data_IF_821879836493
#
_entry.id   IF_821879836493
#
_cell.length_a   1.000
_cell.length_b   1.000
_cell.length_c   1.000
_cell.angle_alpha   90.00
_cell.angle_beta   90.00
_cell.angle_gamma   90.00
#
_symmetry.space_group_name_H-M   'P 1'
#
loop_
_entity.id
_entity.type
_entity.pdbx_description
1 polymer ?
#
# COMPACT_ATOMS: atom_id res chain seq x y z
N UNK A 1 -32.07 7.75 -63.38
CA UNK A 1 -30.66 7.49 -64.07
C UNK A 1 -29.79 7.47 -62.93
N UNK A 2 -30.22 8.57 -62.17
CA UNK A 2 -28.81 8.70 -60.58
C UNK A 2 -28.56 7.69 -60.08
N UNK A 3 -29.82 6.78 -59.58
CA UNK A 3 -29.75 5.49 -58.82
C UNK A 3 -28.85 4.49 -59.53
N UNK A 4 -29.08 4.59 -60.74
CA UNK A 4 -28.59 3.46 -61.56
C UNK A 4 -26.77 3.48 -61.47
N UNK A 5 -26.70 4.35 -61.26
CA UNK A 5 -25.00 5.22 -61.35
C UNK A 5 -24.62 4.85 -60.30
N UNK A 6 -25.18 5.12 -59.12
CA UNK A 6 -24.52 4.60 -57.81
C UNK A 6 -24.61 3.31 -57.54
N UNK A 7 -25.71 2.40 -58.25
CA UNK A 7 -25.32 0.60 -57.95
C UNK A 7 -24.48 0.29 -58.51
N UNK A 8 -23.76 0.83 -59.74
CA UNK A 8 -22.61 0.50 -60.53
C UNK A 8 -21.71 0.92 -59.82
N UNK A 9 -21.53 2.02 -59.02
CA UNK A 9 -20.26 2.76 -58.50
C UNK A 9 -20.25 1.44 -56.99
N UNK A 10 -21.28 1.29 -56.51
CA UNK A 10 -21.23 0.43 -55.29
C UNK A 10 -20.85 -0.96 -55.80
N UNK A 11 -21.19 -1.47 -56.45
CA UNK A 11 -20.38 -2.67 -57.09
C UNK A 11 -19.48 -2.52 -57.81
N UNK A 12 -18.44 -1.45 -57.84
CA UNK A 12 -16.82 -1.57 -58.40
C UNK A 12 -16.41 -1.21 -57.55
N UNK A 13 -16.71 -0.51 -56.23
CA UNK A 13 -16.18 -0.23 -55.02
C UNK A 13 -16.02 -1.82 -54.30
N UNK A 14 -17.46 -2.44 -54.08
CA UNK A 14 -17.24 -3.41 -53.43
C UNK A 14 -16.16 -5.07 -54.17
N UNK A 15 -15.89 -4.98 -55.35
CA UNK A 15 -14.73 -5.60 -56.71
C UNK A 15 -13.80 -5.40 -56.50
N UNK A 16 -13.10 -3.91 -55.99
CA UNK A 16 -12.38 -3.40 -55.48
C UNK A 16 -12.07 -3.98 -54.48
N UNK A 17 -12.83 -3.64 -53.59
CA UNK A 17 -12.59 -4.57 -52.06
C UNK A 17 -12.48 -5.58 -51.92
N UNK A 18 -12.96 -6.59 -52.26
CA UNK A 18 -12.70 -8.25 -52.99
C UNK A 18 -11.57 -8.16 -53.70
N UNK A 19 -11.28 -7.80 -54.42
CA UNK A 19 -9.69 -7.75 -54.80
C UNK A 19 -8.70 -7.31 -54.02
N UNK A 20 -8.44 -6.06 -53.49
CA UNK A 20 -7.69 -5.65 -52.27
C UNK A 20 -7.67 -6.85 -50.87
N UNK A 21 -9.26 -6.82 -50.57
CA UNK A 21 -8.65 -8.29 -49.42
C UNK A 21 -8.43 -9.71 -49.91
N UNK A 22 -8.55 -10.34 -51.58
CA UNK A 22 -8.11 -11.12 -52.13
C UNK A 22 -6.07 -11.08 -51.94
N UNK A 23 -6.12 -9.86 -52.30
CA UNK A 23 -4.59 -9.34 -52.41
C UNK A 23 -3.88 -9.44 -51.08
N UNK A 24 -4.41 -8.91 -50.29
CA UNK A 24 -4.08 -8.60 -48.93
C UNK A 24 -3.66 -10.45 -48.19
N UNK A 25 -5.31 -11.16 -48.31
CA UNK A 25 -4.96 -12.77 -47.55
C UNK A 25 -5.06 -13.44 -49.26
N UNK A 26 -3.67 -12.85 -50.21
CA UNK A 26 -3.33 -13.90 -51.00
C UNK A 26 -2.43 -15.10 -50.05
N UNK A 27 -2.89 -16.43 -50.06
CA UNK A 27 -1.47 -16.90 -49.84
C UNK A 27 -0.27 -16.45 -50.66
N UNK A 28 1.16 -15.92 -49.44
CA UNK A 28 2.34 -15.89 -50.23
C UNK A 28 2.48 -17.08 -50.53
N UNK A 29 3.19 -17.73 -51.75
CA UNK A 29 3.27 -18.83 -52.25
C UNK A 29 4.47 -19.16 -51.43
N UNK A 30 4.67 -19.88 -50.02
CA UNK A 30 5.60 -20.74 -49.29
C UNK A 30 6.21 -21.16 -50.09
N UNK A 31 7.21 -20.70 -50.38
CA UNK A 31 8.40 -21.33 -51.17
C UNK A 31 9.34 -21.90 -50.80
N UNK A 32 9.44 -22.56 -49.72
CA UNK A 32 10.21 -23.31 -49.38
C UNK A 32 9.19 -24.18 -47.50
N UNK A 33 9.15 -25.49 -47.72
CA UNK A 33 8.14 -25.70 -46.70
C UNK A 33 8.85 -25.92 -45.50
N UNK A 34 8.93 -25.19 -44.44
CA UNK A 34 9.08 -25.81 -43.37
C UNK A 34 7.90 -26.39 -42.57
N UNK A 35 7.73 -28.14 -42.54
CA UNK A 35 6.97 -28.82 -42.03
C UNK A 35 6.99 -28.36 -40.49
N UNK A 36 5.90 -28.65 -40.32
CA UNK A 36 5.83 -28.05 -38.25
C UNK A 36 6.55 -29.49 -37.63
N UNK A 37 8.09 -29.75 -38.00
CA UNK A 37 8.76 -30.69 -36.99
C UNK A 37 8.31 -30.54 -35.85
N UNK A 38 6.96 -31.09 -35.43
CA UNK A 38 7.23 -30.68 -33.45
C UNK A 38 8.23 -31.93 -33.06
N UNK A 39 8.83 -31.73 -32.31
CA UNK A 39 9.82 -32.12 -31.01
C UNK A 39 10.83 -32.03 -31.56
N UNK A 40 11.83 -31.04 -32.09
CA UNK A 40 13.87 -30.71 -31.97
C UNK A 40 14.09 -30.14 -30.96
N UNK A 41 14.22 -31.32 -29.95
CA UNK A 41 14.86 -30.37 -28.82
C UNK A 41 16.05 -30.34 -28.62
N UNK A 42 16.48 -29.62 -28.15
CA UNK A 42 18.21 -29.02 -28.68
C UNK A 42 19.05 -30.29 -27.58
N UNK A 43 18.85 -30.56 -26.40
CA UNK A 43 19.64 -31.92 -25.72
C UNK A 43 18.61 -32.99 -25.32
N UNK A 44 19.25 -33.75 -24.36
CA UNK A 44 18.68 -34.51 -23.92
C UNK A 44 19.18 -34.15 -22.07
N UNK A 45 18.77 -33.13 -21.38
CA UNK A 45 19.94 -33.35 -19.95
C UNK A 45 18.57 -32.13 -19.27
N UNK A 46 18.33 -32.29 -17.96
CA UNK A 46 17.74 -32.17 -16.67
C UNK A 46 18.65 -30.51 -16.16
N UNK A 47 17.32 -29.71 -15.75
CA UNK A 47 18.30 -28.42 -15.28
C UNK A 47 18.86 -28.66 -14.28
N UNK A 48 19.00 -29.17 -13.40
CA UNK A 48 19.91 -29.55 -12.27
C UNK A 48 21.13 -30.41 -12.94
N UNK A 49 21.15 -30.47 -14.05
CA UNK A 49 22.61 -30.68 -14.41
C UNK A 49 23.38 -29.39 -14.87
N UNK A 50 22.77 -28.60 -15.04
CA UNK A 50 23.46 -27.44 -15.34
C UNK A 50 23.78 -26.65 -13.92
N UNK A 51 25.46 -26.37 -13.91
CA UNK A 51 26.43 -25.72 -13.16
C UNK A 51 26.54 -24.21 -13.42
N UNK A 52 26.61 -23.88 -14.43
CA UNK A 52 26.86 -22.71 -14.79
C UNK A 52 26.10 -21.98 -16.33
N UNK A 53 25.39 -20.98 -16.33
CA UNK A 53 24.92 -20.25 -17.19
C UNK A 53 25.30 -19.30 -17.84
N UNK A 54 25.65 -18.88 -18.79
CA UNK A 54 27.10 -17.42 -18.99
C UNK A 54 25.79 -16.80 -20.07
N UNK A 55 25.48 -15.85 -20.18
CA UNK A 55 24.55 -14.91 -21.12
C UNK A 55 25.49 -14.12 -21.39
N UNK A 56 25.63 -14.06 -22.80
CA UNK A 56 26.77 -12.73 -23.43
C UNK A 56 26.16 -12.22 -24.64
N UNK A 57 25.33 -10.79 -23.56
CA UNK A 57 24.54 -10.22 -24.57
C UNK A 57 25.16 -8.71 -24.88
N UNK A 58 24.45 -7.79 -24.32
CA UNK A 58 25.29 -6.05 -24.26
C UNK A 58 26.34 -6.28 -23.30
N UNK A 59 26.07 -7.00 -22.08
CA UNK A 59 26.80 -6.81 -21.00
C UNK A 59 26.97 -8.77 -20.73
N UNK A 60 28.66 -9.26 -20.07
CA UNK A 60 28.17 -10.84 -19.30
C UNK A 60 27.58 -10.70 -18.35
N UNK A 61 26.53 -11.84 -18.48
CA UNK A 61 26.12 -12.25 -16.66
C UNK A 61 26.30 -13.81 -16.62
N UNK A 62 26.95 -14.15 -15.48
CA UNK A 62 26.90 -15.21 -15.23
C UNK A 62 26.15 -15.66 -14.19
N UNK A 63 25.33 -17.01 -14.46
CA UNK A 63 24.34 -17.38 -13.49
C UNK A 63 24.88 -18.95 -12.86
N UNK A 64 25.35 -19.20 -11.50
CA UNK A 64 26.02 -20.18 -11.06
C UNK A 64 25.38 -20.74 -10.16
N UNK A 65 25.17 -22.09 -10.43
CA UNK A 65 24.35 -22.86 -8.95
C UNK A 65 25.46 -23.27 -7.72
N UNK A 66 25.34 -22.85 -6.85
CA UNK A 66 25.65 -22.88 -5.42
C UNK A 66 25.34 -24.28 -4.71
N UNK A 67 25.71 -24.24 -3.64
CA UNK A 67 25.06 -25.41 -2.33
C UNK A 67 23.81 -24.59 -1.58
N UNK A 68 23.71 -23.00 -1.95
CA UNK A 68 22.18 -22.06 -1.35
C UNK A 68 21.73 -22.06 -2.47
N UNK A 69 21.85 -22.30 -3.50
CA UNK A 69 20.76 -22.37 -4.60
C UNK A 69 21.69 -21.30 -5.89
N UNK A 70 20.69 -21.46 -6.95
CA UNK A 70 21.69 -20.52 -7.85
C UNK A 70 21.57 -18.69 -7.69
N UNK A 71 22.65 -18.40 -7.81
CA UNK A 71 23.12 -16.82 -8.02
C UNK A 71 23.54 -16.25 -9.20
N UNK A 72 23.40 -14.77 -9.13
CA UNK A 72 23.99 -13.93 -10.45
C UNK A 72 25.21 -13.70 -9.91
N UNK A 73 26.55 -14.16 -10.44
CA UNK A 73 27.82 -13.57 -10.29
C UNK A 73 28.36 -12.31 -9.70
N UNK A 74 27.55 -11.20 -10.67
CA UNK A 74 27.60 -9.83 -10.19
C UNK A 74 27.03 -9.03 -9.46
N UNK A 75 25.56 -9.92 -8.73
CA UNK A 75 24.74 -9.49 -7.46
C UNK A 75 25.13 -9.76 -6.48
N UNK A 76 24.49 -9.49 -4.93
CA UNK A 76 24.61 -9.82 -3.93
C UNK A 76 23.30 -10.61 -4.11
N UNK A 77 23.36 -11.84 -3.67
CA UNK A 77 22.21 -12.98 -3.21
C UNK A 77 21.13 -12.02 -2.88
N UNK A 78 20.89 -11.33 -1.77
CA UNK A 78 19.69 -10.76 -1.03
C UNK A 78 18.89 -9.78 -1.85
N UNK A 79 19.83 -9.65 -3.23
CA UNK A 79 19.27 -8.45 -4.14
C UNK A 79 18.81 -9.38 -5.38
N UNK A 80 19.19 -10.41 -5.33
CA UNK A 80 18.57 -11.45 -6.79
C UNK A 80 17.59 -12.00 -6.58
N UNK A 81 16.54 -11.53 -8.28
CA UNK A 81 15.18 -12.29 -8.26
C UNK A 81 15.26 -13.74 -8.54
N UNK A 82 15.37 -14.29 -8.05
CA UNK A 82 15.72 -16.08 -7.84
C UNK A 82 14.70 -16.47 -8.75
N UNK A 83 13.21 -16.14 -9.11
CA UNK A 83 12.40 -16.46 -9.94
C UNK A 83 12.19 -16.41 -11.11
N UNK A 84 13.81 -15.26 -11.54
CA UNK A 84 13.93 -14.94 -12.63
C UNK A 84 14.88 -16.12 -13.39
N UNK A 85 15.87 -16.12 -12.42
CA UNK A 85 17.02 -16.63 -13.00
C UNK A 85 16.81 -18.06 -12.62
N UNK A 86 15.92 -19.33 -11.91
CA UNK A 86 15.42 -19.93 -12.10
C UNK A 86 14.64 -19.85 -14.12
N UNK A 87 13.67 -18.89 -13.79
CA UNK A 87 13.41 -19.00 -15.51
C UNK A 87 14.15 -18.96 -16.57
N UNK A 88 15.13 -18.42 -16.64
CA UNK A 88 16.11 -18.60 -17.44
C UNK A 88 16.68 -19.73 -17.62
N UNK A 89 17.08 -20.08 -16.69
CA UNK A 89 18.10 -21.65 -16.30
C UNK A 89 17.00 -23.19 -17.36
N UNK A 90 15.98 -22.61 -16.72
CA UNK A 90 14.52 -23.63 -17.33
C UNK A 90 14.20 -23.38 -18.45
N UNK A 91 14.58 -22.29 -18.84
CA UNK A 91 14.31 -22.00 -20.56
C UNK A 91 15.69 -22.48 -21.60
N UNK A 92 16.36 -22.44 -21.08
CA UNK A 92 17.65 -23.28 -21.57
C UNK A 92 17.18 -24.82 -21.53
N UNK A 93 17.21 -25.50 -19.94
CA UNK A 93 17.43 -26.84 -20.02
C UNK A 93 16.05 -27.75 -20.66
N UNK A 94 15.03 -26.59 -21.07
CA UNK A 94 13.66 -27.17 -22.23
C UNK A 94 14.14 -26.73 -23.63
N UNK A 95 14.92 -26.05 -24.09
CA UNK A 95 15.03 -25.37 -25.30
C UNK A 95 14.85 -26.63 -26.37
N UNK A 96 13.21 -26.30 -27.08
CA UNK A 96 13.08 -26.82 -28.18
C UNK A 96 12.90 -26.06 -29.47
N UNK A 97 12.87 -26.17 -31.15
CA UNK A 97 12.49 -25.42 -32.14
C UNK A 97 11.28 -25.40 -32.25
N UNK A 98 10.44 -24.58 -32.27
CA UNK A 98 9.48 -24.34 -33.06
C UNK A 98 9.01 -24.99 -34.69
N UNK A 99 10.56 -24.39 -35.42
CA UNK A 99 10.71 -25.55 -36.50
C UNK A 99 12.01 -25.07 -37.33
N UNK A 100 12.16 -26.14 -37.79
CA UNK A 100 13.52 -25.64 -38.93
C UNK A 100 13.19 -25.11 -39.87
N UNK A 101 14.30 -23.66 -40.21
CA UNK A 101 13.89 -22.68 -41.17
C UNK A 101 14.81 -23.28 -42.15
N UNK A 102 16.07 -23.28 -42.05
CA UNK A 102 16.87 -23.73 -43.06
C UNK A 102 18.90 -24.25 -42.59
N UNK A 103 18.75 -25.74 -43.15
CA UNK A 103 19.49 -26.73 -42.69
C UNK A 103 21.35 -25.72 -43.18
N UNK A 104 21.47 -25.13 -44.23
CA UNK A 104 22.67 -24.91 -44.31
C UNK A 104 22.65 -23.48 -45.56
N UNK A 105 22.21 -22.14 -44.59
CA UNK A 105 22.10 -21.14 -44.88
C UNK A 105 23.04 -20.53 -45.54
N UNK A 106 23.39 -19.98 -46.99
CA UNK A 106 24.35 -19.37 -47.56
C UNK A 106 24.82 -17.57 -46.89
N UNK A 107 23.95 -16.94 -46.61
CA UNK A 107 23.96 -15.53 -45.34
C UNK A 107 22.90 -15.96 -44.25
N UNK A 108 23.98 -15.60 -43.03
CA UNK A 108 23.42 -15.32 -41.85
C UNK A 108 23.12 -14.28 -41.53
N UNK A 109 23.10 -13.13 -42.09
CA UNK A 109 23.57 -12.09 -42.00
C UNK A 109 21.92 -11.56 -41.67
N UNK A 110 21.25 -12.40 -42.66
CA UNK A 110 19.49 -11.98 -42.62
C UNK A 110 18.75 -12.57 -41.51
N UNK A 111 19.65 -13.63 -40.75
CA UNK A 111 19.01 -14.17 -39.73
C UNK A 111 19.44 -13.05 -38.01
N UNK A 112 20.50 -12.41 -38.59
CA UNK A 112 21.13 -11.77 -37.01
C UNK A 112 22.27 -12.89 -36.68
N UNK A 113 22.70 -13.67 -37.34
CA UNK A 113 23.60 -15.15 -36.40
C UNK A 113 24.86 -14.98 -37.29
N UNK A 114 25.24 -14.07 -37.86
CA UNK A 114 26.80 -13.60 -38.40
C UNK A 114 27.55 -12.98 -36.78
N UNK A 115 26.38 -11.81 -36.92
CA UNK A 115 26.83 -11.42 -35.33
C UNK A 115 25.80 -11.71 -33.88
N UNK A 116 25.22 -12.71 -33.67
CA UNK A 116 24.48 -13.05 -32.58
C UNK A 116 24.00 -11.52 -31.63
N UNK A 117 22.89 -11.36 -31.55
CA UNK A 117 22.77 -10.67 -30.48
C UNK A 117 22.61 -11.33 -29.04
N UNK A 118 22.72 -12.12 -28.92
CA UNK A 118 23.02 -13.23 -27.73
C UNK A 118 23.32 -14.22 -27.84
N UNK A 119 24.64 -14.69 -26.67
CA UNK A 119 24.93 -16.28 -27.04
C UNK A 119 24.93 -16.48 -25.83
N UNK A 120 24.30 -17.73 -25.62
CA UNK A 120 23.81 -18.41 -24.41
C UNK A 120 24.50 -20.00 -24.11
N UNK A 121 25.56 -20.04 -22.52
CA UNK A 121 26.37 -21.30 -22.87
C UNK A 121 26.12 -22.08 -21.23
N UNK A 122 25.70 -22.80 -21.11
CA UNK A 122 25.31 -23.86 -20.37
C UNK A 122 27.13 -24.56 -20.06
N UNK A 123 27.34 -24.94 -18.90
CA UNK A 123 28.24 -25.53 -17.67
C UNK A 123 27.63 -26.80 -17.66
N UNK A 124 27.78 -28.12 -17.54
CA UNK A 124 27.11 -29.19 -16.74
C UNK A 124 27.89 -29.58 -15.42
N UNK A 125 27.37 -30.51 -14.87
CA UNK A 125 27.76 -30.89 -13.79
C UNK A 125 29.57 -32.09 -14.58
N UNK A 126 29.09 -32.53 -15.26
CA UNK A 126 30.10 -33.53 -15.89
C UNK A 126 31.40 -32.57 -16.69
N UNK A 127 31.33 -31.48 -16.94
CA UNK A 127 32.01 -30.67 -17.75
C UNK A 127 31.67 -30.36 -19.34
N UNK A 128 30.29 -31.18 -19.68
CA UNK A 128 30.13 -30.99 -21.15
C UNK A 128 29.23 -29.12 -21.37
N UNK A 129 29.78 -28.83 -22.02
CA UNK A 129 29.40 -27.75 -22.37
C UNK A 129 28.14 -27.27 -23.95
N UNK A 130 26.89 -26.76 -23.92
CA UNK A 130 26.08 -26.60 -24.93
C UNK A 130 26.11 -25.15 -24.84
N UNK A 131 26.29 -24.85 -26.61
CA UNK A 131 26.08 -23.00 -26.96
C UNK A 131 24.89 -23.00 -28.15
N UNK A 132 24.64 -22.14 -27.36
CA UNK A 132 23.10 -21.36 -28.84
C UNK A 132 23.51 -19.99 -28.88
N UNK A 133 23.39 -19.55 -30.09
CA UNK A 133 23.18 -18.42 -30.74
C UNK A 133 21.80 -17.78 -31.18
N UNK A 134 21.58 -16.78 -30.36
CA UNK A 134 20.53 -15.85 -30.61
C UNK A 134 20.93 -15.01 -31.38
N UNK A 135 19.60 -14.67 -32.97
CA UNK A 135 19.38 -13.79 -33.82
C UNK A 135 18.27 -12.92 -33.94
N UNK A 136 18.35 -12.75 -34.68
CA UNK A 136 17.19 -11.32 -34.71
C UNK A 136 15.55 -11.65 -34.12
N UNK A 137 14.68 -11.42 -33.67
CA UNK A 137 13.48 -11.60 -33.89
C UNK A 137 12.51 -11.86 -35.16
N UNK A 138 11.81 -12.55 -35.42
CA UNK A 138 11.08 -12.63 -36.58
C UNK A 138 10.35 -11.59 -36.59
N UNK A 139 10.19 -11.14 -38.01
CA UNK A 139 9.16 -9.72 -38.07
C UNK A 139 8.18 -10.06 -37.28
N UNK A 140 7.60 -10.57 -37.80
CA UNK A 140 5.29 -10.95 -37.76
C UNK A 140 5.35 -11.51 -36.33
N UNK A 141 6.12 -12.81 -36.42
CA UNK A 141 5.76 -13.94 -35.29
C UNK A 141 6.38 -13.41 -34.04
N UNK A 142 5.55 -14.30 -32.71
CA UNK A 142 6.75 -14.05 -31.57
C UNK A 142 7.89 -15.27 -31.50
N UNK A 143 8.13 -15.03 -32.04
CA UNK A 143 9.62 -16.35 -32.42
C UNK A 143 10.98 -15.36 -32.81
N UNK A 144 12.24 -15.99 -32.14
CA UNK A 144 13.80 -15.86 -32.96
C UNK A 144 14.31 -16.54 -33.84
N UNK A 145 15.23 -16.17 -34.39
CA UNK A 145 16.19 -17.25 -34.66
C UNK A 145 16.71 -17.90 -33.72
N UNK A 146 17.68 -18.64 -34.00
CA UNK A 146 18.49 -19.57 -33.12
C UNK A 146 19.51 -20.72 -33.71
N UNK A 147 20.72 -20.77 -33.51
CA UNK A 147 22.04 -21.81 -34.04
C UNK A 147 22.39 -22.12 -32.86
N UNK A 148 22.06 -23.47 -32.96
CA UNK A 148 23.34 -24.11 -32.10
C UNK A 148 24.92 -24.30 -32.31
N UNK A 149 25.37 -24.55 -31.66
CA UNK A 149 27.22 -24.68 -31.63
C UNK A 149 27.33 -25.83 -32.43
N UNK A 150 28.38 -25.66 -33.54
CA UNK A 150 28.44 -27.44 -34.47
C UNK A 150 27.37 -27.45 -35.14
N UNK A 151 26.50 -26.81 -35.65
CA UNK A 151 25.06 -26.98 -36.08
C UNK A 151 25.04 -25.85 -37.26
N UNK A 152 24.70 -26.22 -38.60
CA UNK A 152 24.59 -25.31 -39.82
C UNK A 152 23.25 -24.60 -39.52
N UNK A 153 22.32 -25.37 -39.02
CA UNK A 153 20.75 -25.20 -39.10
C UNK A 153 20.47 -23.73 -38.32
N UNK A 154 19.56 -23.06 -39.40
CA UNK A 154 18.73 -22.12 -38.55
C UNK A 154 17.44 -22.94 -38.08
N UNK A 155 17.29 -22.43 -36.55
CA UNK A 155 15.87 -22.70 -35.72
C UNK A 155 15.26 -21.47 -35.86
N UNK A 156 13.56 -21.64 -35.94
CA UNK A 156 12.48 -20.68 -35.08
C UNK A 156 12.66 -21.51 -33.37
N UNK A 157 12.87 -20.67 -32.38
CA UNK A 157 12.88 -20.96 -31.24
C UNK A 157 11.45 -19.60 -30.76
N UNK A 158 9.68 -20.54 -29.83
CA UNK A 158 9.20 -19.63 -29.38
C UNK A 158 9.87 -17.94 -28.73
N UNK A 159 9.02 -16.83 -28.80
CA UNK A 159 9.35 -15.45 -28.19
C UNK A 159 10.40 -15.52 -26.80
N UNK A 160 9.40 -16.86 -25.96
CA UNK A 160 10.06 -17.07 -25.01
C UNK A 160 11.17 -17.23 -24.61
N UNK A 161 11.71 -18.14 -25.33
CA UNK A 161 13.26 -18.22 -24.80
C UNK A 161 14.01 -17.04 -25.41
N UNK A 162 13.62 -16.23 -26.18
CA UNK A 162 14.47 -15.11 -26.99
C UNK A 162 14.63 -13.57 -25.90
N UNK A 163 13.72 -13.90 -25.66
CA UNK A 163 13.43 -12.95 -23.83
C UNK A 163 13.56 -13.28 -22.96
N UNK A 164 13.79 -14.63 -22.70
CA UNK A 164 14.78 -15.04 -21.42
C UNK A 164 16.30 -14.93 -21.89
N UNK A 165 16.46 -15.54 -22.55
CA UNK A 165 17.94 -14.96 -22.97
C UNK A 165 19.05 -13.43 -23.13
N UNK A 166 17.95 -12.71 -23.87
CA UNK A 166 18.06 -11.71 -23.65
C UNK A 166 17.56 -10.76 -22.58
N UNK A 167 17.69 -11.31 -21.24
CA UNK A 167 17.24 -10.82 -19.71
C UNK A 167 19.04 -9.87 -19.68
N UNK A 168 18.68 -9.12 -18.96
CA UNK A 168 19.47 -8.08 -18.54
C UNK A 168 19.93 -8.55 -16.97
N UNK A 169 20.76 -7.67 -16.52
CA UNK A 169 21.40 -7.60 -15.44
C UNK A 169 20.08 -7.39 -14.39
N UNK A 170 19.42 -5.94 -14.29
CA UNK A 170 18.03 -5.31 -14.08
C UNK A 170 17.30 -6.41 -13.85
N UNK A 171 16.98 -7.18 -14.82
CA UNK A 171 15.72 -8.57 -14.65
C UNK A 171 16.22 -9.15 -14.01
N UNK A 172 17.66 -9.80 -13.53
CA UNK A 172 18.06 -10.71 -12.20
C UNK A 172 17.59 -9.68 -11.15
N UNK A 173 17.81 -8.37 -10.80
CA UNK A 173 17.78 -7.78 -9.16
C UNK A 173 16.11 -7.66 -8.49
N UNK A 174 15.98 -8.17 -7.71
CA UNK A 174 14.65 -7.96 -6.63
C UNK A 174 14.57 -6.61 -6.61
N UNK A 175 13.21 -6.75 -7.38
CA UNK A 175 12.57 -5.09 -6.95
C UNK A 175 11.86 -4.42 -6.17
N UNK A 176 11.45 -5.53 -4.73
CA UNK A 176 10.86 -5.59 -3.77
C UNK A 176 11.83 -5.13 -3.08
N UNK A 177 11.45 -4.02 -2.11
CA UNK A 177 11.87 -2.82 -1.06
C UNK A 177 11.35 -3.65 0.03
N UNK A 178 10.57 -3.77 0.46
CA UNK A 178 9.75 -4.49 1.49
C UNK A 178 8.52 -4.71 1.41
N UNK A 179 7.69 -5.52 2.22
CA UNK A 179 6.59 -5.58 2.29
C UNK A 179 6.02 -5.26 3.87
N UNK A 180 5.43 -4.40 4.22
CA UNK A 180 5.33 -3.59 5.33
C UNK A 180 3.57 -4.53 5.86
N UNK A 181 3.66 -5.09 6.78
CA UNK A 181 2.03 -5.49 7.75
C UNK A 181 1.44 -3.99 8.11
N UNK A 182 0.48 -3.54 7.60
CA UNK A 182 -0.13 -2.28 8.28
C UNK A 182 -0.98 -2.93 9.91
N UNK A 183 -1.29 -4.26 10.03
CA UNK A 183 -1.99 -4.71 11.38
C UNK A 183 -0.69 -4.80 11.84
N UNK A 184 0.36 -4.73 11.96
CA UNK A 184 1.40 -4.95 12.93
C UNK A 184 2.42 -3.49 13.21
N UNK A 185 1.49 -2.20 12.23
CA UNK A 185 2.54 -0.99 11.76
C UNK A 185 2.82 -0.08 13.19
N UNK A 186 4.36 0.08 13.43
CA UNK A 186 4.87 0.55 14.16
C UNK A 186 4.70 2.09 14.33
N UNK A 187 5.64 2.86 12.85
CA UNK A 187 5.76 3.62 12.81
C UNK A 187 5.37 3.96 11.21
N UNK A 188 5.11 5.13 10.98
CA UNK A 188 4.51 6.08 9.81
C UNK A 188 5.25 7.24 9.74
N UNK A 189 5.69 7.31 8.91
CA UNK A 189 6.43 8.92 8.75
C UNK A 189 6.21 9.40 7.19
N UNK A 190 5.53 10.63 7.01
CA UNK A 190 5.37 10.85 5.79
C UNK A 190 5.50 12.53 5.65
N UNK A 191 6.81 12.94 4.85
CA UNK A 191 6.93 14.23 4.57
C UNK A 191 6.77 14.34 2.91
N UNK A 192 6.35 15.64 2.58
CA UNK A 192 6.28 16.41 1.37
C UNK A 192 6.18 17.33 1.54
N UNK A 193 6.93 17.78 0.57
CA UNK A 193 7.52 19.50 0.37
C UNK A 193 5.98 20.33 0.22
N UNK A 194 6.14 21.37 1.29
CA UNK A 194 4.99 22.03 1.65
C UNK A 194 4.00 21.71 2.29
N UNK A 195 4.08 20.70 2.60
CA UNK A 195 2.63 19.95 3.28
C UNK A 195 3.24 19.82 5.12
N UNK A 196 2.43 19.97 5.98
CA UNK A 196 2.35 19.25 7.22
C UNK A 196 2.95 17.76 7.49
N UNK A 197 3.69 17.71 7.86
CA UNK A 197 4.50 16.29 7.88
C UNK A 197 3.30 14.93 8.74
N UNK A 198 2.82 14.08 8.41
CA UNK A 198 1.93 13.03 8.88
C UNK A 198 2.93 12.14 9.51
N UNK A 199 2.32 12.20 10.94
CA UNK A 199 3.50 10.55 11.33
C UNK A 199 2.27 10.01 13.19
N UNK A 200 2.69 9.04 12.79
CA UNK A 200 1.73 8.21 13.29
C UNK A 200 2.83 6.82 13.61
N UNK A 201 2.81 6.63 15.38
CA UNK A 201 3.67 5.63 15.86
C UNK A 201 3.08 4.97 17.16
N UNK A 202 3.56 3.81 17.40
CA UNK A 202 2.91 2.98 17.95
C UNK A 202 2.94 3.55 19.33
N UNK A 203 1.61 3.06 20.37
CA UNK A 203 2.04 3.51 21.40
C UNK A 203 2.67 2.38 22.76
N UNK A 204 3.67 3.05 23.14
CA UNK A 204 4.39 1.79 23.67
C UNK A 204 3.58 1.86 25.53
N UNK A 205 3.16 0.33 26.03
CA UNK A 205 2.61 0.16 27.76
C UNK A 205 1.18 0.67 27.53
N UNK A 206 -0.05 0.39 26.79
CA UNK A 206 -1.29 0.91 27.09
C UNK A 206 -1.82 0.68 28.27
N UNK A 207 -2.80 1.83 28.59
CA UNK A 207 -3.30 1.31 29.40
C UNK A 207 -4.07 -0.42 29.61
N UNK A 208 -4.32 -1.23 30.45
CA UNK A 208 -5.24 -2.42 30.35
C UNK A 208 -6.47 -2.49 29.68
N UNK A 209 -7.03 -1.29 30.01
CA UNK A 209 -8.30 -1.66 29.44
C UNK A 209 -8.61 -0.84 27.96
N UNK A 210 -7.36 -0.87 27.49
CA UNK A 210 -7.16 -0.18 26.23
C UNK A 210 -6.43 -0.81 25.11
N UNK A 211 -5.77 -2.36 25.61
CA UNK A 211 -4.90 -2.87 24.76
C UNK A 211 -5.88 -3.70 24.01
N UNK A 212 -5.02 -3.39 22.59
CA UNK A 212 -5.42 -4.14 21.73
C UNK A 212 -6.54 -2.89 20.61
N UNK A 213 -6.96 -1.97 21.45
CA UNK A 213 -7.69 -0.51 20.76
C UNK A 213 -6.68 0.59 20.55
N UNK A 214 -5.80 0.84 21.51
CA UNK A 214 -5.14 1.81 21.74
C UNK A 214 -3.58 1.96 21.22
N UNK A 215 -3.09 1.14 19.71
CA UNK A 215 -2.43 0.67 19.64
C UNK A 215 -1.23 1.80 18.75
N UNK A 216 -2.12 3.10 18.13
CA UNK A 216 -1.30 3.95 17.10
C UNK A 216 -2.25 5.31 17.61
N UNK A 217 -0.88 6.43 17.22
CA UNK A 217 -1.36 7.62 17.58
C UNK A 217 -0.42 8.57 16.83
N UNK A 218 -1.23 9.48 16.15
CA UNK A 218 -1.12 10.61 15.64
C UNK A 218 -0.13 11.27 16.50
N UNK A 219 0.95 11.59 15.91
CA UNK A 219 2.28 12.67 16.63
C UNK A 219 2.06 13.81 16.23
N UNK A 220 2.29 13.71 14.47
CA UNK A 220 1.74 14.96 13.56
C UNK A 220 0.67 14.77 12.78
N UNK A 221 -0.11 15.57 12.18
CA UNK A 221 -0.19 17.20 12.35
C UNK A 221 -0.74 17.43 13.59
N UNK A 222 -1.23 17.08 14.72
CA UNK A 222 -2.49 17.38 15.24
C UNK A 222 -1.58 18.24 16.53
N UNK A 223 -1.85 19.17 17.12
CA UNK A 223 -1.06 20.18 18.15
C UNK A 223 -0.81 18.95 19.28
N UNK A 224 -1.88 17.32 19.78
CA UNK A 224 -1.57 16.94 20.64
C UNK A 224 -1.65 15.62 20.21
N UNK A 225 -1.33 14.65 20.70
CA UNK A 225 -1.19 13.02 20.01
C UNK A 225 -2.50 12.41 20.29
N UNK A 226 -3.42 12.22 18.86
CA UNK A 226 -4.48 11.70 18.96
C UNK A 226 -4.55 10.36 18.95
N UNK A 227 -5.34 9.90 18.86
CA UNK A 227 -6.12 8.51 18.78
C UNK A 227 -6.27 8.28 17.58
N UNK A 228 -5.87 6.89 16.56
CA UNK A 228 -6.63 6.44 15.92
C UNK A 228 -7.86 5.98 15.40
N UNK A 229 -9.18 5.93 14.79
CA UNK A 229 -10.05 5.07 15.05
C UNK A 229 -9.96 3.76 14.82
N UNK A 230 -9.14 3.72 13.35
CA UNK A 230 -8.88 2.51 12.68
C UNK A 230 -8.24 2.49 11.37
N UNK A 231 -7.23 1.17 11.17
CA UNK A 231 -6.72 1.55 9.97
C UNK A 231 -7.49 0.28 9.22
N UNK A 232 -8.64 -0.26 9.22
CA UNK A 232 -8.87 -0.96 8.56
C UNK A 232 -9.57 -1.41 6.99
N UNK A 233 -9.38 0.34 7.04
CA UNK A 233 -10.06 0.78 5.18
C UNK A 233 -8.66 0.94 4.47
N UNK A 234 -7.46 -0.27 4.29
CA UNK A 234 -6.16 -0.61 4.08
C UNK A 234 -6.36 -0.32 2.33
N UNK A 235 -7.87 -0.75 2.26
CA UNK A 235 -8.01 -0.83 0.36
C UNK A 235 -7.78 0.62 0.15
N UNK A 236 -8.17 2.11 0.79
CA UNK A 236 -7.33 3.07 0.69
C UNK A 236 -6.51 3.38 0.39
N UNK A 237 -5.19 2.52 0.84
CA UNK A 237 -3.84 2.59 1.04
C UNK A 237 -2.84 1.64 0.06
N UNK A 238 -3.54 0.73 -0.14
CA UNK A 238 -2.61 0.04 -1.11
C UNK A 238 -3.36 -0.41 -2.14
N UNK A 239 -2.88 -0.80 -3.08
CA UNK A 239 -3.30 -0.48 -4.84
C UNK A 239 -3.63 -1.56 -4.67
N UNK A 240 -3.49 -2.79 -4.03
CA UNK A 240 -4.18 -4.58 -4.40
C UNK A 240 -5.55 -4.50 -3.45
N UNK A 241 -5.96 -3.43 -2.29
CA UNK A 241 -6.89 -4.52 -1.05
C UNK A 241 -6.36 -4.84 0.33
N UNK A 242 -5.26 -4.71 0.62
CA UNK A 242 -4.55 -5.99 1.27
C UNK A 242 -3.89 -5.12 2.45
N UNK A 243 -3.80 -5.39 3.65
CA UNK A 243 -3.42 -4.94 4.73
C UNK A 243 -1.33 -5.15 4.34
N UNK A 244 -1.04 -6.06 3.25
CA UNK A 244 0.28 -5.51 3.13
C UNK A 244 0.64 -4.43 2.12
N UNK A 245 1.68 -3.33 3.12
CA UNK A 245 2.08 -2.72 1.50
C UNK A 245 3.33 -3.18 1.15
N UNK A 246 3.33 -3.30 0.21
CA UNK A 246 4.39 -3.96 -0.36
C UNK A 246 5.43 -2.88 -1.00
N UNK A 247 6.63 -2.16 -1.37
CA UNK A 247 7.20 -0.91 -1.83
C UNK A 247 8.42 -1.64 -2.95
N UNK A 248 8.01 -1.17 -4.20
CA UNK A 248 8.65 -1.69 -5.19
C UNK A 248 9.30 -0.66 -5.89
N UNK A 249 10.50 -1.01 -6.64
CA UNK A 249 11.65 -0.13 -7.63
C UNK A 249 11.02 -0.42 -8.78
N UNK A 250 10.30 0.73 -9.51
CA UNK A 250 9.85 0.10 -10.79
C UNK A 250 11.45 0.43 -11.73
N UNK A 251 12.46 1.07 -11.68
CA UNK A 251 13.52 0.78 -12.30
C UNK A 251 14.67 1.40 -11.92
N UNK A 252 16.05 0.99 -12.01
CA UNK A 252 17.30 1.20 -11.55
C UNK A 252 17.67 2.37 -12.43
N UNK A 253 18.26 3.43 -11.96
CA UNK A 253 18.77 4.25 -12.62
C UNK A 253 19.97 4.37 -12.67
N UNK A 254 20.62 4.61 -11.27
CA UNK A 254 22.42 4.66 -11.26
C UNK A 254 22.25 4.18 -10.06
N UNK A 255 23.84 3.53 -10.37
CA UNK A 255 24.32 3.01 -9.41
C UNK A 255 25.77 4.08 -8.53
N UNK A 256 25.85 3.96 -6.96
CA UNK A 256 27.01 4.74 -6.69
C UNK A 256 27.12 6.36 -7.08
N UNK A 257 25.93 7.35 -7.15
CA UNK A 257 26.13 8.10 -8.12
C UNK A 257 26.64 8.96 -7.00
N UNK A 258 27.74 9.86 -8.34
CA UNK A 258 28.49 11.06 -7.73
C UNK A 258 27.85 12.38 -7.22
N UNK A 259 26.68 12.66 -8.01
CA UNK A 259 26.10 13.84 -7.76
C UNK A 259 24.65 13.69 -7.76
N UNK A 260 24.06 13.54 -6.32
CA UNK A 260 22.25 13.11 -6.37
C UNK A 260 21.31 14.70 -6.62
N UNK A 261 22.25 16.06 -6.74
CA UNK A 261 21.70 17.25 -7.34
C UNK A 261 20.41 16.98 -8.55
N UNK A 262 20.89 15.78 -9.37
CA UNK A 262 20.01 15.86 -11.02
C UNK A 262 18.44 14.79 -10.35
N UNK A 263 18.64 14.36 -9.53
CA UNK A 263 17.51 13.17 -8.77
C UNK A 263 16.84 14.15 -7.99
N UNK A 264 17.33 15.60 -7.57
CA UNK A 264 17.05 16.15 -6.37
C UNK A 264 16.76 15.39 -5.13
N UNK A 265 17.73 14.42 -4.68
CA UNK A 265 18.19 13.70 -3.64
C UNK A 265 18.89 14.29 -2.72
N UNK A 266 19.92 15.41 -2.96
CA UNK A 266 20.79 15.82 -2.02
C UNK A 266 19.73 16.92 -1.27
N UNK A 267 18.38 17.18 -1.55
CA UNK A 267 17.36 17.74 -0.80
C UNK A 267 16.07 17.13 -1.60
N UNK A 268 16.06 16.51 -0.31
CA UNK A 268 14.49 15.05 -0.59
C UNK A 268 13.53 16.22 -0.95
N UNK A 269 12.62 16.22 -1.93
CA UNK A 269 11.14 16.43 -1.54
C UNK A 269 10.11 15.91 -1.05
N UNK A 270 10.14 14.85 -0.63
CA UNK A 270 9.56 14.23 0.21
C UNK A 270 10.27 12.70 1.23
N UNK A 271 10.07 12.30 1.95
CA UNK A 271 10.42 10.92 2.66
C UNK A 271 9.22 10.33 3.18
N UNK A 272 9.25 9.34 2.95
CA UNK A 272 8.17 7.86 3.40
C UNK A 272 9.24 6.82 4.40
N UNK A 273 8.74 6.43 5.88
CA UNK A 273 9.72 5.75 6.80
C UNK A 273 8.20 4.96 7.14
N UNK A 274 8.83 3.85 7.24
CA UNK A 274 7.27 2.66 7.31
C UNK A 274 8.29 1.33 8.02
N UNK A 275 7.57 1.36 9.12
CA UNK A 275 8.21 -0.36 10.24
C UNK A 275 6.98 -0.47 10.59
N UNK A 276 6.95 -2.02 10.70
CA UNK A 276 6.26 -2.84 11.53
C UNK A 276 6.84 -3.56 12.40
N UNK A 277 6.83 -4.59 12.79
CA UNK A 277 6.83 -6.00 13.45
C UNK A 277 8.34 -6.28 13.23
N UNK A 278 8.43 -6.70 11.82
CA UNK A 278 9.34 -7.57 11.19
C UNK A 278 10.56 -7.00 10.20
N UNK A 279 10.02 -5.92 9.56
CA UNK A 279 10.44 -5.05 8.47
C UNK A 279 10.51 -3.05 9.15
N UNK A 280 11.05 -2.42 8.16
CA UNK A 280 11.21 -1.00 7.65
C UNK A 280 12.30 -0.84 6.91
N UNK A 281 11.57 -0.31 6.24
CA UNK A 281 11.88 1.02 5.05
C UNK A 281 11.86 2.06 4.69
N UNK A 282 12.74 2.97 4.71
CA UNK A 282 13.20 4.54 4.98
C UNK A 282 13.11 5.15 2.96
N UNK A 283 12.39 5.38 2.96
CA UNK A 283 12.78 5.65 1.27
C UNK A 283 12.80 7.34 1.49
N UNK A 284 13.96 7.92 0.67
CA UNK A 284 14.12 9.51 0.55
C UNK A 284 13.61 9.77 -1.28
N UNK A 285 12.44 10.57 -1.27
CA UNK A 285 11.98 11.03 -2.68
C UNK A 285 12.57 12.31 -2.94
N UNK A 286 12.87 11.92 -4.53
CA UNK A 286 13.64 13.06 -5.17
C UNK A 286 12.35 13.83 -6.20
N UNK A 287 12.80 14.27 -7.10
CA UNK A 287 12.68 15.20 -8.18
C UNK A 287 11.77 14.12 -8.97
N UNK A 288 10.90 14.96 -9.72
CA UNK A 288 9.91 13.91 -10.64
C UNK A 288 10.35 13.41 -11.90
N UNK A 289 10.29 12.53 -12.09
CA UNK A 289 10.72 11.26 -13.46
C UNK A 289 9.96 11.65 -14.32
N UNK A 290 8.64 11.57 -14.25
CA UNK A 290 7.69 11.99 -15.20
C UNK A 290 6.57 11.93 -14.64
N UNK A 291 5.45 12.12 -14.96
CA UNK A 291 3.96 12.44 -14.66
C UNK A 291 2.92 11.27 -13.88
N UNK A 292 4.17 10.02 -13.60
CA UNK A 292 4.03 9.22 -12.56
C UNK A 292 5.26 8.52 -12.13
N UNK A 293 6.12 8.69 -12.21
CA UNK A 293 7.23 8.51 -11.77
C UNK A 293 8.17 9.08 -10.94
N UNK A 294 8.73 9.08 -9.99
CA UNK A 294 9.76 9.53 -8.83
C UNK A 294 11.23 9.14 -9.38
N UNK A 295 12.39 10.31 -8.93
CA UNK A 295 13.01 9.15 -8.19
C UNK A 295 13.28 9.11 -6.55
N UNK A 296 13.68 8.22 -5.97
CA UNK A 296 13.68 7.66 -4.73
C UNK A 296 14.97 7.04 -4.85
N UNK A 297 15.25 6.84 -3.39
CA UNK A 297 16.44 5.97 -2.66
C UNK A 297 16.12 5.68 -1.30
N UNK A 298 17.04 4.74 -1.31
CA UNK A 298 16.80 4.11 0.43
C UNK A 298 17.87 4.92 1.29
N UNK A 299 17.10 5.65 2.25
CA UNK A 299 17.69 6.81 3.24
C UNK A 299 19.24 5.41 4.09
N UNK A 300 20.06 6.43 3.48
CA UNK A 300 21.36 5.74 3.77
C UNK A 300 22.02 4.85 2.65
N UNK A 301 21.37 4.70 1.74
CA UNK A 301 21.59 3.71 0.38
C UNK A 301 22.72 4.29 -0.46
N UNK A 302 23.37 4.08 -1.29
CA UNK A 302 23.42 4.72 -2.58
C UNK A 302 23.09 4.25 -4.34
N UNK A 303 22.13 3.45 -3.97
CA UNK A 303 21.28 3.32 -5.63
C UNK A 303 20.47 4.24 -5.81
N UNK A 304 19.74 4.83 -6.94
CA UNK A 304 19.30 5.92 -7.28
C UNK A 304 18.39 4.94 -8.12
N UNK A 305 16.82 4.60 -7.98
CA UNK A 305 15.85 4.14 -8.93
C UNK A 305 14.63 4.81 -8.79
N UNK A 306 13.67 4.46 -9.67
CA UNK A 306 12.40 5.24 -9.78
C UNK A 306 11.36 3.88 -9.05
N UNK A 307 10.05 4.84 -8.71
CA UNK A 307 8.88 4.49 -8.00
C UNK A 307 8.25 5.03 -8.80
N UNK A 308 6.51 4.16 -8.68
CA UNK A 308 5.14 5.02 -8.91
C UNK A 308 4.59 5.56 -8.10
N UNK A 309 4.77 7.24 -8.48
CA UNK A 309 3.37 7.75 -7.30
C UNK A 309 2.75 7.44 -6.76
N UNK A 310 1.59 6.69 -7.37
CA UNK A 310 0.40 6.05 -6.88
C UNK A 310 1.08 4.87 -5.46
N UNK A 311 2.19 4.38 -5.48
CA UNK A 311 2.70 3.19 -4.85
C UNK A 311 2.07 3.54 -3.23
N UNK A 312 2.62 5.18 -2.77
CA UNK A 312 2.13 5.57 -1.37
C UNK A 312 1.08 6.40 -1.42
N UNK A 313 -0.36 5.60 -1.98
CA UNK A 313 -1.53 6.44 -2.06
C UNK A 313 -1.61 7.44 -0.28
N UNK A 314 -1.36 6.93 0.75
CA UNK A 314 -1.55 7.19 2.21
C UNK A 314 -0.52 8.40 1.87
N UNK A 315 -0.34 8.95 1.35
CA UNK A 315 0.89 10.34 1.19
C UNK A 315 -0.97 11.44 1.01
N UNK A 316 -1.84 11.16 0.30
CA UNK A 316 -2.88 11.65 0.06
C UNK A 316 -3.85 12.07 1.16
N UNK A 317 -3.84 10.88 2.12
CA UNK A 317 -4.78 10.74 2.59
C UNK A 317 -5.21 12.05 4.26
N UNK A 318 -6.69 12.66 4.00
CA UNK A 318 -6.95 13.75 5.25
C UNK A 318 -6.83 12.68 6.59
N UNK A 319 -5.42 12.74 7.50
CA UNK A 319 -5.49 12.50 9.12
C UNK A 319 -6.85 12.91 9.95
N UNK A 320 -7.28 13.95 9.61
CA UNK A 320 -8.94 13.61 10.40
C UNK A 320 -9.55 12.83 9.83
N UNK A 321 -9.68 11.38 8.68
CA UNK A 321 -10.79 10.60 8.29
C UNK A 321 -10.02 9.45 9.12
N UNK A 322 -9.28 9.33 9.72
CA UNK A 322 -8.83 8.14 10.81
C UNK A 322 -8.51 8.95 12.44
N UNK A 323 -8.78 9.89 12.41
CA UNK A 323 -9.07 9.95 13.86
C UNK A 323 -10.17 9.24 14.88
N UNK A 324 -10.06 9.14 16.16
CA UNK A 324 -10.97 8.72 16.94
C UNK A 324 -11.83 9.99 17.09
N UNK A 325 -13.56 10.44 16.61
CA UNK A 325 -13.49 11.61 16.15
C UNK A 325 -14.55 11.97 17.89
N UNK A 326 -15.00 11.33 18.45
CA UNK A 326 -15.13 11.36 20.06
C UNK A 326 -14.64 13.18 21.01
N UNK A 327 -15.06 14.36 21.29
CA UNK A 327 -14.12 15.08 22.19
C UNK A 327 -13.77 14.57 23.07
N UNK A 328 -13.85 13.69 23.95
CA UNK A 328 -13.67 12.69 24.62
C UNK A 328 -14.41 11.52 25.32
N UNK A 329 -13.85 10.63 25.36
CA UNK A 329 -14.31 8.98 25.54
C UNK A 329 -13.95 9.08 26.92
N UNK A 330 -14.89 9.46 28.17
CA UNK A 330 -14.57 9.10 29.65
C UNK A 330 -15.31 7.36 29.69
N UNK A 331 -14.69 6.16 29.94
CA UNK A 331 -15.45 5.32 30.68
C UNK A 331 -16.11 5.75 32.02
N UNK A 332 -17.33 5.16 32.03
CA UNK A 332 -18.69 5.32 32.87
C UNK A 332 -17.49 4.79 34.34
N UNK A 333 -17.23 4.02 34.47
CA UNK A 333 -16.10 2.95 35.16
C UNK A 333 -15.30 4.19 35.93
N UNK A 334 -14.74 4.57 35.17
CA UNK A 334 -13.11 5.17 35.43
C UNK A 334 -13.76 6.87 36.07
N UNK A 335 -15.19 7.07 36.25
CA UNK A 335 -15.28 8.58 36.19
C UNK A 335 -16.10 8.95 37.66
N UNK A 336 -16.18 9.72 38.29
CA UNK A 336 -17.45 9.86 39.46
C UNK A 336 -18.32 10.58 39.56
N UNK A 337 -17.62 11.79 38.99
CA UNK A 337 -18.31 12.79 38.39
C UNK A 337 -18.17 13.66 36.83
N UNK A 338 -19.70 13.95 36.80
CA UNK A 338 -19.22 14.64 35.42
C UNK A 338 -20.32 16.10 35.73
N UNK A 339 -19.84 17.48 35.00
CA UNK A 339 -20.38 18.71 35.58
C UNK A 339 -20.51 19.10 34.19
N UNK A 340 -21.62 19.44 33.97
CA UNK A 340 -21.96 20.28 32.64
C UNK A 340 -22.79 21.57 33.07
N UNK A 341 -21.93 22.51 32.27
CA UNK A 341 -22.20 23.84 32.31
C UNK A 341 -22.81 24.54 30.77
N UNK A 342 -23.91 25.24 31.10
CA UNK A 342 -24.53 26.09 29.77
C UNK A 342 -25.21 27.16 30.08
N UNK A 343 -25.32 28.70 29.68
CA UNK A 343 -25.58 29.53 30.00
C UNK A 343 -25.88 29.32 31.50
N UNK A 344 -27.06 29.82 32.53
CA UNK A 344 -27.22 29.96 33.73
C UNK A 344 -27.60 28.34 34.16
N UNK A 345 -27.59 27.29 33.19
CA UNK A 345 -27.65 25.90 34.01
C UNK A 345 -26.57 24.92 33.60
N UNK A 346 -26.48 24.24 35.03
CA UNK A 346 -26.05 23.30 35.71
C UNK A 346 -26.00 21.93 36.02
N UNK A 347 -25.61 21.27 35.54
CA UNK A 347 -26.08 19.96 35.55
C UNK A 347 -24.79 19.31 36.31
N UNK A 348 -25.09 18.18 37.50
CA UNK A 348 -24.15 17.82 37.97
C UNK A 348 -24.20 15.59 37.84
N UNK A 349 -23.90 15.21 37.13
CA UNK A 349 -23.75 13.87 36.59
C UNK A 349 -22.52 13.10 37.96
N UNK A 350 -23.54 11.90 39.18
CA UNK A 350 -22.28 11.56 40.43
C UNK A 350 -22.91 10.35 40.01
N UNK A 351 -21.76 9.19 39.83
CA UNK A 351 -21.85 7.98 39.91
C UNK A 351 -21.44 7.13 41.39
N UNK A 352 -22.54 6.88 42.38
CA UNK A 352 -21.63 6.47 43.48
C UNK A 352 -21.80 4.66 43.52
N UNK A 353 -20.56 4.29 44.19
CA UNK A 353 -19.86 2.69 44.20
C UNK A 353 -20.10 2.17 45.54
N UNK A 354 -20.70 1.24 45.79
CA UNK A 354 -20.99 0.22 47.02
C UNK A 354 -20.11 -1.02 46.84
N UNK A 355 -19.26 -1.64 47.16
CA UNK A 355 -18.92 -2.98 47.70
C UNK A 355 -19.88 -3.59 48.49
N UNK A 356 -20.72 -4.23 48.20
CA UNK A 356 -21.79 -5.13 48.57
C UNK A 356 -21.45 -6.74 49.14
N UNK A 357 -21.65 -7.19 49.85
CA UNK A 357 -21.50 -8.65 49.93
C UNK A 357 -22.80 -9.56 49.83
N UNK A 358 -23.01 -10.51 49.12
CA UNK A 358 -24.09 -11.17 48.75
C UNK A 358 -24.18 -12.73 48.84
N UNK A 359 -24.47 -13.54 49.72
CA UNK A 359 -24.22 -14.46 49.89
C UNK A 359 -25.46 -15.50 48.91
N UNK A 360 -24.73 -16.12 48.03
CA UNK A 360 -25.64 -17.03 46.99
C UNK A 360 -25.64 -18.14 47.30
N UNK A 361 -26.00 -19.31 47.07
CA UNK A 361 -25.67 -20.55 47.16
C UNK A 361 -24.76 -21.15 48.10
N UNK A 362 -24.22 -20.44 49.23
CA UNK A 362 -23.71 -20.94 50.21
C UNK A 362 -21.92 -20.11 49.96
N UNK A 363 -21.58 -19.59 48.85
CA UNK A 363 -20.40 -18.75 48.70
C UNK A 363 -20.88 -17.00 48.95
N UNK A 364 -19.85 -16.62 49.34
CA UNK A 364 -19.49 -15.30 49.92
C UNK A 364 -19.16 -14.17 48.44
N UNK A 365 -20.29 -13.54 47.79
CA UNK A 365 -20.06 -13.04 46.34
C UNK A 365 -20.14 -11.34 47.01
N UNK A 366 -18.83 -10.77 46.33
CA UNK A 366 -18.73 -9.10 46.49
C UNK A 366 -19.50 -9.00 45.31
N UNK A 367 -20.78 -8.04 45.13
CA UNK A 367 -20.87 -7.61 44.56
C UNK A 367 -20.79 -5.34 44.17
N UNK A 368 -20.59 -5.35 43.16
CA UNK A 368 -20.49 -3.76 43.07
C UNK A 368 -22.01 -3.12 42.80
N UNK A 369 -22.85 -2.21 43.73
CA UNK A 369 -23.51 -1.80 43.71
C UNK A 369 -23.71 -0.54 43.33
N UNK A 370 -23.91 -0.59 41.95
CA UNK A 370 -23.93 1.11 41.29
C UNK A 370 -25.27 2.27 41.62
N UNK A 371 -25.60 3.40 42.00
CA UNK A 371 -26.08 4.25 42.45
C UNK A 371 -25.91 5.72 41.66
N UNK A 372 -26.35 6.18 40.64
CA UNK A 372 -26.86 6.81 39.50
C UNK A 372 -27.28 8.24 40.15
N UNK A 373 -26.68 9.59 40.04
CA UNK A 373 -27.44 10.95 40.53
C UNK A 373 -27.29 11.78 39.40
N UNK A 374 -28.81 12.50 38.96
CA UNK A 374 -28.66 13.99 38.21
C UNK A 374 -28.69 14.70 39.09
N UNK A 375 -28.27 15.73 39.52
CA UNK A 375 -28.49 16.82 41.09
C UNK A 375 -28.86 16.47 42.13
N UNK A 376 -27.91 15.35 42.22
CA UNK A 376 -28.16 14.89 43.44
C UNK A 376 -29.16 14.25 43.65
N UNK A 377 -30.13 13.84 42.74
CA UNK A 377 -31.12 13.23 42.21
C UNK A 377 -31.16 11.75 41.95
N UNK A 378 -31.99 10.87 42.89
CA UNK A 378 -31.57 9.55 42.45
C UNK A 378 -32.00 9.39 40.41
N UNK A 379 -31.56 8.70 40.24
CA UNK A 379 -31.67 8.94 38.44
C UNK A 379 -31.62 7.06 38.46
N UNK A 380 -32.83 6.96 37.49
CA UNK A 380 -32.86 5.47 36.61
C UNK A 380 -31.68 5.08 36.12
N UNK A 381 -31.14 4.08 36.42
CA UNK A 381 -29.47 3.19 35.94
C UNK A 381 -29.39 3.14 33.99
N UNK A 382 -30.80 2.72 33.46
CA UNK A 382 -31.03 2.70 32.32
C UNK A 382 -30.99 3.98 31.07
N UNK A 383 -31.72 5.18 32.14
CA UNK A 383 -31.67 6.33 31.48
C UNK A 383 -30.65 7.19 32.28
N UNK A 384 -30.17 7.32 33.12
CA UNK A 384 -28.52 7.71 33.34
C UNK A 384 -26.91 6.93 31.97
N UNK A 385 -27.55 6.03 32.05
CA UNK A 385 -26.45 5.08 31.33
C UNK A 385 -26.54 5.81 29.82
N UNK A 386 -27.70 5.69 28.98
CA UNK A 386 -28.27 6.78 27.65
C UNK A 386 -27.81 7.88 27.96
N UNK A 387 -27.93 8.71 29.20
CA UNK A 387 -27.83 10.30 28.96
C UNK A 387 -25.98 9.97 28.76
N UNK A 388 -25.36 9.47 29.79
CA UNK A 388 -23.92 9.33 29.79
C UNK A 388 -22.88 9.47 28.38
N UNK A 389 -24.00 8.35 27.89
CA UNK A 389 -23.70 7.97 26.71
C UNK A 389 -23.79 8.71 25.35
N UNK A 390 -24.91 10.03 25.62
CA UNK A 390 -24.99 10.69 25.20
C UNK A 390 -24.29 11.96 25.40
N UNK A 391 -23.50 12.44 26.29
CA UNK A 391 -22.55 12.99 26.94
C UNK A 391 -21.75 12.80 26.07
N UNK A 392 -20.94 11.62 26.44
CA UNK A 392 -19.16 11.23 25.74
C UNK A 392 -19.58 10.78 24.35
N UNK A 393 -20.69 10.93 23.69
CA UNK A 393 -20.84 10.19 22.42
C UNK A 393 -20.77 11.89 21.61
N UNK A 394 -20.53 12.64 21.78
CA UNK A 394 -20.25 13.94 20.81
C UNK A 394 -18.91 13.61 19.99
N UNK A 395 -19.27 14.52 19.19
CA UNK A 395 -18.33 14.12 18.40
C UNK A 395 -17.81 15.44 16.99
N UNK A 396 -16.57 15.48 17.08
CA UNK A 396 -16.10 16.71 15.98
C UNK A 396 -16.56 16.22 14.52
N UNK A 397 -16.67 17.16 13.88
CA UNK A 397 -16.88 17.29 12.70
C UNK A 397 -15.83 18.00 11.20
N UNK A 398 -15.23 18.78 11.93
CA UNK A 398 -13.92 18.81 11.46
C UNK A 398 -13.11 19.39 11.62
N UNK A 399 -11.80 19.88 11.34
CA UNK A 399 -10.49 20.71 11.54
C UNK A 399 -11.23 21.81 11.61
N UNK A 400 -10.60 23.23 12.63
CA UNK A 400 -10.69 24.46 12.12
C UNK A 400 -10.08 25.42 11.16
N UNK A 401 -10.61 25.64 10.05
CA UNK A 401 -10.18 26.52 9.34
C UNK A 401 -8.98 27.81 9.49
N UNK A 402 -10.12 28.58 10.72
CA UNK A 402 -9.20 29.71 11.86
C UNK A 402 -8.98 29.82 13.03
N UNK A 403 -8.29 30.50 13.67
CA UNK A 403 -8.39 30.03 15.68
C UNK A 403 -9.28 30.85 15.71
N UNK A 404 -9.68 30.57 16.90
CA UNK A 404 -11.11 31.31 17.93
C UNK A 404 -10.15 31.19 19.37
N UNK A 405 -10.29 32.66 19.86
CA UNK A 405 -10.11 32.86 21.37
C UNK A 405 -11.86 33.35 21.89
N UNK A 406 -12.00 33.29 22.82
CA UNK A 406 -12.91 33.64 24.09
C UNK A 406 -13.46 33.05 24.87
N UNK A 407 -14.44 33.45 25.87
CA UNK A 407 -15.31 32.39 26.43
C UNK A 407 -16.04 30.96 25.90
N UNK A 408 -16.03 30.37 26.72
CA UNK A 408 -17.09 28.68 26.54
C UNK A 408 -18.59 29.51 26.55
N UNK A 409 -19.14 29.15 25.72
CA UNK A 409 -20.70 28.77 25.94
C UNK A 409 -21.29 27.62 26.42
N UNK A 410 -20.71 26.62 26.27
CA UNK A 410 -21.05 25.14 27.18
C UNK A 410 -19.71 24.18 27.51
N UNK A 411 -19.61 23.93 28.68
CA UNK A 411 -18.30 23.22 29.16
C UNK A 411 -18.95 21.82 29.61
N UNK A 412 -18.15 20.50 29.68
CA UNK A 412 -18.08 19.46 30.49
C UNK A 412 -16.86 19.45 31.15
N UNK A 413 -16.67 19.01 32.40
CA UNK A 413 -15.62 18.59 33.11
C UNK A 413 -16.37 17.06 33.87
N UNK A 414 -14.82 16.02 33.23
CA UNK A 414 -15.38 14.98 33.99
C UNK A 414 -13.81 14.87 34.83
N UNK A 415 -14.42 14.16 36.35
CA UNK A 415 -13.77 14.02 37.44
C UNK A 415 -13.48 12.77 37.41
N UNK A 416 -11.95 12.07 37.23
CA UNK A 416 -11.92 10.89 37.42
C UNK A 416 -11.88 9.80 38.38
N UNK A 417 -11.87 8.84 38.69
CA UNK A 417 -11.49 7.88 40.31
C UNK A 417 -10.05 8.43 40.29
N UNK A 418 -9.99 8.83 41.45
CA UNK A 418 -8.37 9.03 41.89
C UNK A 418 -8.46 10.25 42.43
N UNK A 419 -8.10 10.88 44.11
CA UNK A 419 -7.76 12.26 44.42
C UNK A 419 -7.00 12.88 43.97
N UNK A 420 -5.72 12.43 43.17
CA UNK A 420 -4.86 13.17 42.68
C UNK A 420 -4.75 13.59 41.37
N UNK A 421 -5.87 12.61 40.28
CA UNK A 421 -5.93 12.89 39.07
C UNK A 421 -6.81 14.52 38.41
N UNK A 422 -6.37 15.67 37.91
CA UNK A 422 -6.46 16.32 37.39
C UNK A 422 -8.09 16.48 36.49
N UNK A 423 -9.13 16.98 36.67
CA UNK A 423 -10.50 16.70 36.05
C UNK A 423 -9.89 17.25 34.35
N UNK A 424 -10.54 16.06 33.39
CA UNK A 424 -10.61 16.88 31.76
C UNK A 424 -11.56 17.65 31.27
N UNK A 425 -11.58 18.41 30.98
CA UNK A 425 -12.12 19.88 30.61
C UNK A 425 -12.41 19.97 28.94
N UNK A 426 -13.71 19.94 28.26
CA UNK A 426 -13.96 20.14 27.08
C UNK A 426 -15.04 21.28 27.05
N UNK A 427 -14.54 22.16 26.49
CA UNK A 427 -15.19 23.82 26.62
C UNK A 427 -15.50 23.87 25.12
N UNK A 428 -17.04 24.62 24.69
CA UNK A 428 -17.37 24.80 23.66
C UNK A 428 -17.46 26.18 23.29
N UNK A 429 -16.59 26.83 22.29
CA UNK A 429 -17.19 28.34 22.14
C UNK A 429 -17.49 29.09 20.84
N UNK A 430 -18.60 29.69 20.54
CA UNK A 430 -18.85 30.43 19.59
C UNK A 430 -17.67 29.96 18.22
N UNK A 431 -18.13 30.13 17.13
CA UNK A 431 -17.70 29.52 16.30
C UNK A 431 -17.80 30.06 15.18
N UNK A 432 -19.19 29.98 14.69
CA UNK A 432 -19.98 30.05 13.55
C UNK A 432 -21.71 29.74 13.62
N UNK A 433 -22.67 30.22 12.77
CA UNK A 433 -24.17 30.12 12.90
C UNK A 433 -24.05 28.49 13.66
N UNK A 434 -23.56 27.71 12.93
CA UNK A 434 -24.56 26.00 12.92
C UNK A 434 -22.46 25.31 13.58
N UNK A 435 -22.05 25.73 14.04
CA UNK A 435 -20.95 25.10 14.58
C UNK A 435 -20.49 25.88 15.59
N UNK A 436 -19.28 24.97 16.83
CA UNK A 436 -18.80 25.48 17.79
C UNK A 436 -17.42 25.36 17.76
N UNK A 437 -16.81 25.65 18.02
CA UNK A 437 -15.55 25.17 17.95
C UNK A 437 -14.76 24.66 19.75
N UNK A 438 -14.16 23.08 19.50
CA UNK A 438 -14.26 23.02 20.43
C UNK A 438 -12.73 22.91 20.59
N UNK A 439 -12.79 23.50 22.34
CA UNK A 439 -11.34 23.33 23.40
C UNK A 439 -11.16 22.19 24.40
N UNK A 440 -10.21 21.49 24.04
CA UNK A 440 -10.31 20.05 24.95
C UNK A 440 -8.80 20.42 25.94
N UNK A 441 -8.72 19.97 27.25
CA UNK A 441 -7.70 20.17 27.96
C UNK A 441 -6.74 21.66 27.28
N UNK A 442 -7.38 22.65 27.14
CA UNK A 442 -6.90 24.12 26.05
C UNK A 442 -6.46 23.72 25.02
N UNK A 443 -6.38 22.93 24.12
CA UNK A 443 -6.70 23.17 23.04
C UNK A 443 -7.14 22.90 22.14
N UNK A 444 -7.37 24.29 20.55
CA UNK A 444 -8.66 24.65 20.00
C UNK A 444 -8.08 23.65 18.72
N UNK A 445 -8.70 22.74 17.96
CA UNK A 445 -8.55 22.00 16.95
C UNK A 445 -9.70 21.83 16.14
N UNK A 446 -10.58 21.55 16.24
CA UNK A 446 -12.14 20.79 15.83
C UNK A 446 -13.11 21.68 16.15
N UNK A 447 -13.87 21.88 15.08
CA UNK A 447 -15.60 21.93 15.10
C UNK A 447 -16.53 21.30 15.59
N UNK A 448 -17.55 21.31 16.20
CA UNK A 448 -18.73 20.40 16.47
C UNK A 448 -19.93 21.12 16.07
N UNK A 449 -20.86 20.61 15.21
CA UNK A 449 -22.25 20.53 14.82
C UNK A 449 -22.92 21.31 16.39
N UNK A 450 -23.48 22.38 16.32
CA UNK A 450 -24.76 22.94 17.27
C UNK A 450 -25.61 21.82 17.39
N UNK A 451 -26.35 21.28 16.23
CA UNK A 451 -27.14 20.13 16.42
C UNK A 451 -26.83 19.07 17.84
N UNK A 452 -26.00 18.95 17.18
CA UNK A 452 -25.24 17.68 18.04
C UNK A 452 -25.71 18.20 19.63
N UNK A 453 -24.93 18.86 20.43
CA UNK A 453 -24.69 19.77 21.58
C UNK A 453 -26.12 19.97 22.00
N UNK A 454 -27.17 20.56 21.03
CA UNK A 454 -28.52 20.85 21.35
C UNK A 454 -29.28 19.93 21.48
N UNK A 455 -29.18 18.83 20.85
CA UNK A 455 -29.35 17.34 21.26
C UNK A 455 -29.31 16.69 22.71
N UNK A 456 -28.13 16.58 22.68
CA UNK A 456 -27.26 16.82 24.37
C UNK A 456 -27.89 17.46 25.35
N UNK A 457 -28.31 18.85 25.18
CA UNK A 457 -28.75 19.61 26.08
C UNK A 457 -30.42 19.22 26.43
N UNK A 458 -31.04 18.96 25.25
CA UNK A 458 -32.05 18.55 25.72
C UNK A 458 -32.33 17.22 26.08
N UNK A 459 -31.52 16.40 25.95
CA UNK A 459 -31.49 14.74 26.86
C UNK A 459 -31.60 14.86 28.03
N UNK A 460 -29.98 16.03 28.82
CA UNK A 460 -30.06 16.42 30.06
C UNK A 460 -31.24 16.53 30.57
N UNK A 461 -31.87 18.10 29.36
CA UNK A 461 -33.16 18.52 30.62
C UNK A 461 -34.35 17.33 31.19
N UNK A 462 -34.51 16.73 30.28
CA UNK A 462 -35.68 15.90 29.87
C UNK A 462 -35.02 14.71 31.17
N UNK A 463 -33.91 14.49 31.05
CA UNK A 463 -33.46 13.06 31.97
C UNK A 463 -33.69 13.48 33.68
N UNK A 464 -33.28 15.27 33.76
CA UNK A 464 -33.58 15.63 34.94
C UNK A 464 -34.51 15.55 35.35
N UNK A 465 -35.80 16.08 34.41
CA UNK A 465 -37.22 16.35 34.91
C UNK A 465 -37.58 14.90 35.20
N UNK A 466 -37.24 13.96 34.32
CA UNK A 466 -37.78 12.61 34.99
C UNK A 466 -36.91 12.11 36.47
N UNK A 467 -35.64 12.44 36.79
CA UNK A 467 -35.48 12.08 38.33
C UNK A 467 -36.41 13.15 39.05
N UNK A 468 -36.77 14.49 38.89
CA UNK A 468 -37.73 15.36 39.85
C UNK A 468 -38.77 14.39 39.80
N UNK A 469 -39.68 13.99 38.93
CA UNK A 469 -40.63 13.44 39.10
C UNK A 469 -40.58 11.75 39.35
N UNK A 470 -39.45 10.92 39.64
CA UNK A 470 -39.38 9.98 40.60
C UNK A 470 -39.32 10.28 41.85
N UNK A 471 -37.97 11.22 42.18
CA UNK A 471 -38.15 11.43 43.40
C UNK A 471 -39.41 12.22 44.19
N UNK A 472 -40.32 12.40 43.33
CA UNK A 472 -41.79 13.16 44.26
C UNK A 472 -42.55 12.26 44.60
N UNK A 473 -42.19 11.30 43.53
CA UNK A 473 -43.45 9.51 44.02
C UNK A 473 -42.98 8.90 45.27
#
# INVERSE_FOLDING_TARGET
>A
MRKRYQWIALSLCLLLLIGVYWYINRPENAGSGSEPVRDLDFWEFEEREIRRLTLQGKQEIVLEQSDDGWQVASLDPELTELAQVNTVVRRFASLEAAFLLEEDPKDLSRYGLDAPNTTVRAELEDGTEHTVYLGNRHPTEYLYYLMREGDKAVYAVNGMYGTAFQSTLENFRSRELGSINLMTLKHLLIRSEGKEPLEIKAVENPAASLQGIDRLRFVSPFKTPKRIASLDNYPDFTLDGSPLLTLRVKDFIELDPKDLSEYGLDQPKGELLVEDSEHKVHLLIGADRSDSEVYAMLAGGTEVFSIYKNLIRIRNADPFDWLIKFLYMASIDDVNQVDITWDDQRYELTMEREEVIVEEDGETKTEKKETFFINGLEAEERSFRRLYGTVIGLTVDARLDHSVEGEPVFKIVYHHNGEDLAPVTVELLPYSRVLYAARIEGVVEFVVAKEKVDKAKSELIAAFEAAKADAAK
#
